data_IF_179954669483
#
_entry.id   IF_179954669483
#
_cell.length_a   1.000
_cell.length_b   1.000
_cell.length_c   1.000
_cell.angle_alpha   90.00
_cell.angle_beta   90.00
_cell.angle_gamma   90.00
#
_symmetry.space_group_name_H-M   'P 1'
#
loop_
_entity.id
_entity.type
_entity.pdbx_description
1 polymer ?
#
# COMPACT_ATOMS: atom_id res chain seq x y z
N UNK A 1 11.43 16.59 -0.45
CA UNK A 1 12.93 16.18 -0.12
C UNK A 1 12.89 14.65 -0.69
N UNK A 2 14.23 14.41 -1.84
CA UNK A 2 13.91 12.97 -2.25
C UNK A 2 14.85 12.17 -1.40
N UNK A 3 14.18 11.41 -0.86
CA UNK A 3 15.02 10.32 -0.02
C UNK A 3 15.40 9.59 -1.41
N UNK A 4 16.94 9.35 -1.44
CA UNK A 4 17.01 8.03 -2.88
C UNK A 4 17.04 7.04 -1.56
N UNK A 5 16.26 5.82 -2.61
CA UNK A 5 16.40 4.88 -2.04
C UNK A 5 17.25 3.67 -1.89
N UNK A 6 18.40 4.38 -1.70
CA UNK A 6 20.01 3.97 -1.16
C UNK A 6 19.72 4.25 -0.33
N UNK A 7 19.15 4.79 0.79
CA UNK A 7 19.43 4.70 2.40
C UNK A 7 18.51 3.71 2.82
N UNK A 8 17.84 2.92 2.02
CA UNK A 8 16.57 2.05 2.58
C UNK A 8 17.18 0.43 1.80
N UNK A 9 18.69 0.32 2.07
CA UNK A 9 19.14 -0.92 1.12
C UNK A 9 18.34 -2.52 2.22
N UNK A 10 18.04 -2.19 3.27
CA UNK A 10 17.67 -3.47 4.00
C UNK A 10 16.60 -3.31 3.87
N UNK A 11 15.87 -3.02 3.52
CA UNK A 11 14.43 -2.49 3.52
C UNK A 11 13.62 -3.06 2.14
N UNK A 12 12.84 -3.94 2.37
CA UNK A 12 11.91 -4.98 1.12
C UNK A 12 10.97 -4.13 0.82
N UNK A 13 10.88 -3.85 -0.30
CA UNK A 13 10.04 -2.59 -0.98
C UNK A 13 8.56 -3.09 -1.53
N UNK A 14 7.42 -3.06 -1.23
CA UNK A 14 6.30 -3.21 -1.73
C UNK A 14 5.42 -1.87 -2.76
N UNK A 15 5.62 -2.48 -3.57
CA UNK A 15 4.33 -1.35 -4.65
C UNK A 15 2.89 -1.83 -4.53
N UNK A 16 2.38 -0.75 -4.69
CA UNK A 16 0.60 -1.05 -4.20
C UNK A 16 -0.05 -0.03 -5.40
N UNK A 17 -1.38 -0.76 -5.89
CA UNK A 17 -1.86 -0.21 -6.78
C UNK A 17 -3.25 0.02 -6.60
N UNK A 18 -4.45 0.73 -6.89
CA UNK A 18 -5.83 0.19 -6.95
C UNK A 18 -6.30 0.82 -8.12
N UNK A 19 -6.57 0.58 -9.18
CA UNK A 19 -6.91 0.70 -10.25
C UNK A 19 -8.36 0.57 -10.48
N UNK A 20 -8.94 1.96 -10.81
CA UNK A 20 -10.49 2.28 -11.40
C UNK A 20 -10.68 2.68 -12.80
N UNK A 21 -11.90 1.77 -13.73
CA UNK A 21 -12.45 2.52 -14.62
C UNK A 21 -13.74 2.18 -14.81
N UNK A 22 -14.69 2.24 -15.74
CA UNK A 22 -15.83 2.36 -16.33
C UNK A 22 -16.31 1.37 -15.90
N UNK A 23 -15.71 -0.21 -16.28
CA UNK A 23 -16.11 -1.47 -16.00
C UNK A 23 -15.71 -2.63 -15.03
N UNK A 24 -14.37 -2.03 -14.28
CA UNK A 24 -13.95 -2.66 -13.41
C UNK A 24 -13.45 -1.93 -12.12
N UNK A 25 -12.96 -1.93 -10.81
CA UNK A 25 -12.13 -1.38 -9.76
C UNK A 25 -11.40 -3.00 -9.20
N UNK A 26 -9.84 -2.75 -9.28
CA UNK A 26 -8.80 -3.49 -8.93
C UNK A 26 -7.89 -3.07 -7.59
N UNK A 27 -7.65 -3.63 -6.75
CA UNK A 27 -6.51 -3.76 -6.08
C UNK A 27 -5.45 -4.68 -6.22
N UNK A 28 -4.22 -4.18 -5.85
CA UNK A 28 -3.17 -4.89 -5.88
C UNK A 28 -1.50 -4.89 -5.55
N UNK A 29 -0.88 -5.83 -4.61
CA UNK A 29 0.88 -5.19 -4.41
C UNK A 29 1.30 -6.31 -4.93
N UNK A 30 2.25 -5.40 -4.79
CA UNK A 30 3.68 -6.47 -5.15
C UNK A 30 5.31 -6.02 -4.79
N UNK A 31 5.56 -7.01 -3.97
CA UNK A 31 7.20 -7.50 -3.42
C UNK A 31 8.27 -7.23 -4.84
N UNK A 32 8.76 -6.89 -4.21
CA UNK A 32 10.18 -6.27 -5.51
C UNK A 32 10.89 -7.80 -5.32
N UNK A 33 11.20 -7.73 -4.24
CA UNK A 33 12.24 -8.48 -3.60
C UNK A 33 11.74 -10.18 -4.38
N UNK A 34 10.90 -10.47 -3.84
CA UNK A 34 9.93 -11.91 -4.01
C UNK A 34 9.71 -11.90 -5.48
N UNK A 35 9.70 -10.98 -6.61
CA UNK A 35 8.82 -11.13 -7.74
C UNK A 35 7.61 -11.89 -7.64
N UNK A 36 6.90 -11.22 -6.35
CA UNK A 36 5.36 -11.92 -6.17
C UNK A 36 4.48 -10.53 -5.66
N UNK A 37 3.59 -11.04 -7.06
CA UNK A 37 2.48 -9.96 -7.12
C UNK A 37 0.99 -10.66 -6.07
N UNK A 38 0.26 -9.92 -6.53
CA UNK A 38 -1.25 -10.40 -5.47
C UNK A 38 -2.24 -9.50 -5.54
N UNK A 39 -3.46 -9.75 -6.37
CA UNK A 39 -4.70 -8.63 -6.70
C UNK A 39 -5.77 -9.37 -6.71
N UNK A 40 -6.75 -8.50 -6.70
CA UNK A 40 -8.20 -9.07 -7.08
C UNK A 40 -9.17 -7.94 -7.09
N UNK A 41 -10.27 -8.04 -7.97
CA UNK A 41 -11.48 -7.16 -8.18
C UNK A 41 -12.28 -7.04 -7.23
N UNK A 42 -12.70 -6.06 -6.94
CA UNK A 42 -13.29 -5.21 -5.58
C UNK A 42 -14.96 -4.52 -6.40
N UNK A 43 -15.83 -4.24 -5.82
CA UNK A 43 -16.87 -3.56 -6.33
C UNK A 43 -16.49 -2.45 -7.35
N UNK A 44 -17.23 -2.10 -8.53
CA UNK A 44 -17.21 -1.10 -9.41
C UNK A 44 -17.20 -0.11 -8.73
N UNK A 45 -18.54 -0.25 -7.90
CA UNK A 45 -18.90 1.19 -7.28
C UNK A 45 -17.94 1.74 -6.14
N UNK A 46 -16.70 0.97 -6.08
CA UNK A 46 -15.83 1.81 -4.73
C UNK A 46 -15.13 2.63 -5.71
N UNK A 47 -14.75 3.64 -4.86
CA UNK A 47 -13.64 4.84 -5.13
C UNK A 47 -12.85 4.11 -6.11
N UNK A 48 -11.84 5.49 -6.57
CA UNK A 48 -10.39 4.92 -6.54
C UNK A 48 -9.59 5.35 -5.08
N UNK A 49 -10.11 5.97 -4.44
CA UNK A 49 -9.47 6.20 -2.98
C UNK A 49 -9.59 4.78 -2.69
N UNK A 50 -10.98 4.47 -1.88
CA UNK A 50 -10.93 2.85 -1.65
C UNK A 50 -9.96 1.82 -2.39
N UNK A 51 -10.26 1.75 -3.74
CA UNK A 51 -9.27 0.94 -4.21
C UNK A 51 -7.72 0.79 -3.53
N UNK A 52 -6.93 2.24 -3.60
CA UNK A 52 -6.04 2.68 -2.99
C UNK A 52 -5.51 2.22 -1.43
N UNK A 53 -6.72 2.42 -1.01
CA UNK A 53 -6.50 2.31 0.69
C UNK A 53 -6.38 0.69 0.76
N UNK A 54 -7.59 -0.11 0.17
CA UNK A 54 -7.23 -1.31 0.32
C UNK A 54 -6.17 -2.02 -0.53
N UNK A 55 -5.17 -1.44 -1.92
CA UNK A 55 -4.31 -2.13 -1.96
C UNK A 55 -2.92 -1.82 -1.00
N UNK A 56 -2.97 -0.69 0.12
CA UNK A 56 -2.31 -0.42 1.17
C UNK A 56 -2.72 -1.99 1.85
N UNK A 57 -3.79 -2.21 2.28
CA UNK A 57 -4.42 -2.89 3.74
C UNK A 57 -3.61 -4.43 2.59
N UNK A 58 -3.76 -4.41 1.73
CA UNK A 58 -3.45 -5.95 1.00
C UNK A 58 -2.26 -6.06 1.89
N UNK A 59 -1.62 -4.99 1.27
CA UNK A 59 0.15 -4.89 1.45
C UNK A 59 0.56 -5.17 2.62
N UNK A 60 -0.18 -5.05 3.67
CA UNK A 60 -0.22 -4.90 5.37
C UNK A 60 -0.78 -6.74 5.44
N UNK A 61 -1.30 -7.35 4.82
CA UNK A 61 -2.00 -8.28 5.28
C UNK A 61 -0.47 -9.51 5.08
N UNK A 62 -0.14 -8.92 3.87
CA UNK A 62 1.46 -9.85 3.35
C UNK A 62 2.30 -9.28 3.63
N UNK A 63 2.62 -8.30 4.36
CA UNK A 63 3.68 -8.56 5.54
C UNK A 63 3.57 -8.79 6.83
N UNK A 64 2.30 -9.15 6.95
CA UNK A 64 1.77 -9.98 8.41
C UNK A 64 2.39 -11.97 8.59
N UNK A 65 2.44 -12.09 7.29
CA UNK A 65 2.78 -13.10 7.09
C UNK A 65 3.96 -13.56 6.91
N UNK A 66 4.88 -12.21 7.16
CA UNK A 66 5.98 -12.45 6.75
C UNK A 66 7.04 -12.40 7.70
N UNK A 67 7.63 -13.68 8.08
CA UNK A 67 8.01 -13.89 9.74
C UNK A 67 9.47 -13.67 9.69
N UNK A 68 10.28 -13.94 8.85
CA UNK A 68 11.67 -13.90 8.29
C UNK A 68 11.85 -11.90 8.21
N UNK A 69 11.24 -11.34 8.10
CA UNK A 69 11.53 -9.77 7.29
C UNK A 69 10.95 -8.78 8.08
N UNK A 70 11.39 -7.78 9.05
CA UNK A 70 11.03 -6.70 9.76
C UNK A 70 11.37 -5.38 8.97
N UNK A 71 11.93 -5.48 7.86
CA UNK A 71 12.07 -3.77 7.35
C UNK A 71 11.49 -3.86 6.00
N UNK A 72 10.48 -2.86 5.82
CA UNK A 72 9.36 -2.65 5.10
C UNK A 72 9.30 -1.52 4.10
N UNK A 73 9.14 -0.98 2.85
CA UNK A 73 8.27 0.02 2.29
C UNK A 73 7.42 -0.27 1.76
N UNK A 74 6.34 0.65 2.03
CA UNK A 74 5.10 0.67 0.26
C UNK A 74 4.82 2.13 0.21
N UNK A 75 5.42 1.49 -1.12
CA UNK A 75 5.24 2.53 -1.88
C UNK A 75 3.98 2.97 -2.65
N UNK A 76 3.52 4.05 -2.65
CA UNK A 76 1.96 4.17 -2.99
C UNK A 76 1.71 5.39 -3.95
N UNK A 77 1.29 5.23 -5.09
CA UNK A 77 0.80 6.86 -5.50
C UNK A 77 -0.15 7.78 -4.91
N UNK A 78 -1.12 7.25 -4.11
CA UNK A 78 -2.33 7.74 -3.41
C UNK A 78 -1.55 8.74 -2.47
N UNK A 79 -1.96 9.95 -3.04
CA UNK A 79 -1.16 10.87 -1.51
C UNK A 79 -2.31 11.01 -0.75
N UNK A 80 -3.36 11.24 -1.40
CA UNK A 80 -4.70 11.10 -0.78
C UNK A 80 -4.86 10.36 0.39
N UNK A 81 -4.20 8.76 0.51
CA UNK A 81 -4.62 7.79 1.28
C UNK A 81 -3.48 8.25 2.67
N UNK A 82 -2.43 8.54 1.76
CA UNK A 82 -1.38 8.62 3.04
C UNK A 82 -1.51 9.98 3.73
N UNK A 83 -2.20 11.12 3.57
CA UNK A 83 -3.08 12.17 4.41
C UNK A 83 -3.75 11.97 4.99
N UNK A 84 -4.63 10.93 4.38
CA UNK A 84 -5.64 10.37 5.59
C UNK A 84 -4.99 9.42 6.60
N UNK A 85 -4.09 8.14 6.48
CA UNK A 85 -3.70 8.05 7.35
C UNK A 85 -2.69 8.84 7.97
N UNK A 86 -1.95 10.36 8.20
CA UNK A 86 -1.27 11.11 9.05
C UNK A 86 -2.41 11.78 9.47
N UNK A 87 -3.47 12.32 8.86
CA UNK A 87 -4.54 12.91 9.86
C UNK A 87 -5.67 12.24 10.96
N UNK A 88 -5.42 12.40 12.01
CA UNK A 88 -6.36 11.81 13.17
C UNK A 88 -8.14 12.28 13.23
N UNK A 89 -8.79 13.15 11.62
CA UNK A 89 -9.74 13.65 12.24
C UNK A 89 -10.88 12.76 11.70
N UNK A 90 -11.81 12.32 12.73
CA UNK A 90 -12.66 11.55 12.57
C UNK A 90 -13.80 12.00 11.19
N UNK A 91 -14.08 11.67 10.25
CA UNK A 91 -14.98 12.74 9.33
C UNK A 91 -15.19 11.52 8.13
N UNK A 92 -16.08 11.17 7.95
CA UNK A 92 -16.98 10.01 6.97
C UNK A 92 -16.40 8.53 6.77
N UNK A 93 -17.52 7.67 6.29
CA UNK A 93 -16.78 6.46 5.64
C UNK A 93 -16.10 5.95 5.73
N UNK A 94 -15.03 6.60 4.94
CA UNK A 94 -13.84 6.59 4.98
C UNK A 94 -12.86 6.45 6.08
N UNK A 95 -12.79 6.63 7.05
CA UNK A 95 -12.44 6.47 8.45
C UNK A 95 -12.31 5.25 8.78
N UNK A 96 -13.63 4.05 8.14
CA UNK A 96 -13.28 2.90 8.84
C UNK A 96 -12.21 1.99 8.26
N UNK A 97 -12.19 2.14 7.04
CA UNK A 97 -10.90 1.39 6.01
C UNK A 97 -9.54 1.91 6.58
N UNK A 98 -9.80 3.20 6.99
CA UNK A 98 -8.24 4.23 7.32
C UNK A 98 -8.08 3.98 8.83
N UNK A 99 -8.97 3.91 9.95
CA UNK A 99 -8.72 3.08 11.41
C UNK A 99 -8.49 1.37 10.91
N UNK A 100 -9.14 0.65 10.12
CA UNK A 100 -8.51 -0.84 10.06
C UNK A 100 -6.92 -0.65 9.51
N UNK A 101 -6.26 -0.29 8.29
CA UNK A 101 -5.37 0.11 7.81
C UNK A 101 -4.54 0.90 9.31
N UNK A 102 -4.77 1.72 9.98
CA UNK A 102 -4.11 1.96 11.20
C UNK A 102 -3.97 1.22 11.98
N UNK A 103 -5.05 0.19 12.12
CA UNK A 103 -4.99 -0.54 13.73
C UNK A 103 -4.14 -1.58 13.57
N UNK A 104 -4.34 -2.13 12.24
CA UNK A 104 -3.36 -3.72 11.86
C UNK A 104 -1.85 -2.62 11.60
N UNK A 105 -1.85 -1.72 11.12
CA UNK A 105 -0.24 -0.97 11.09
C UNK A 105 0.21 -0.95 12.05
N UNK A 106 -0.20 -0.08 13.13
CA UNK A 106 -0.07 -0.36 15.00
C UNK A 106 0.37 -1.78 15.50
N UNK A 107 -0.54 -3.17 15.00
CA UNK A 107 -0.22 -3.99 15.39
C UNK A 107 1.14 -4.49 15.32
N UNK A 108 1.26 -4.39 13.66
CA UNK A 108 2.59 -4.93 12.96
C UNK A 108 3.49 -4.34 13.64
N UNK A 109 3.66 -3.27 14.07
CA UNK A 109 5.00 -2.75 14.31
C UNK A 109 4.92 -2.94 15.97
N UNK A 110 3.97 -2.98 16.95
CA UNK A 110 4.45 -3.34 18.14
C UNK A 110 4.02 -4.33 18.93
N UNK A 111 3.43 -5.08 18.07
CA UNK A 111 3.27 -6.96 18.62
C UNK A 111 4.21 -7.84 17.38
N UNK A 112 4.50 -7.66 16.29
CA UNK A 112 5.09 -8.45 15.23
C UNK A 112 6.77 -7.85 15.57
N UNK A 113 6.85 -6.14 15.50
CA UNK A 113 8.42 -5.81 15.84
C UNK A 113 8.34 -5.37 14.04
N UNK A 114 7.26 -5.03 13.29
CA UNK A 114 7.53 -4.56 11.74
C UNK A 114 7.62 -3.16 12.07
N UNK A 115 9.11 -2.86 11.02
CA UNK A 115 9.91 -1.65 10.73
C UNK A 115 8.64 -1.01 9.34
N UNK A 116 7.77 -0.11 9.00
CA UNK A 116 6.69 -0.10 7.73
C UNK A 116 7.06 1.43 7.44
N UNK A 117 7.67 1.96 6.08
CA UNK A 117 7.76 3.01 6.34
C UNK A 117 6.60 3.33 4.75
N UNK A 118 6.10 4.25 4.95
CA UNK A 118 5.14 4.91 3.88
C UNK A 118 5.68 5.83 2.37
N UNK A 119 5.84 5.91 1.41
CA UNK A 119 6.96 6.50 0.52
C UNK A 119 5.64 6.84 -0.55
N UNK A 120 5.72 8.10 -0.51
CA UNK A 120 4.96 8.61 -2.18
C UNK A 120 5.43 8.41 -3.30
N UNK A 121 5.38 8.12 -4.27
CA UNK A 121 5.42 8.36 -6.21
C UNK A 121 4.87 9.04 -6.91
N UNK A 122 5.31 9.33 -7.67
CA UNK A 122 3.95 9.83 -8.53
C UNK A 122 3.95 9.02 -9.29
N UNK A 123 2.18 8.87 -9.26
CA UNK A 123 1.81 8.03 -10.47
C UNK A 123 2.66 7.86 -11.81
N UNK A 124 2.85 6.75 -12.54
CA UNK A 124 3.25 6.13 -13.94
C UNK A 124 4.40 6.73 -14.30
N UNK A 125 5.21 7.28 -12.92
CA UNK A 125 6.77 7.24 -13.13
C UNK A 125 7.34 6.06 -13.14
N UNK A 126 7.34 5.02 -14.59
CA UNK A 126 8.12 3.68 -14.79
C UNK A 126 9.38 3.45 -13.38
N UNK A 127 8.78 3.12 -12.09
CA UNK A 127 9.23 2.27 -11.16
C UNK A 127 9.17 0.88 -11.80
N UNK A 128 9.77 0.29 -11.68
CA UNK A 128 9.72 -0.99 -12.51
C UNK A 128 8.71 -2.51 -11.54
N UNK A 129 8.42 -2.01 -10.22
CA UNK A 129 7.41 -2.55 -9.52
C UNK A 129 5.99 -2.20 -9.60
N UNK A 130 5.84 -0.98 -10.37
CA UNK A 130 4.24 -0.27 -10.85
C UNK A 130 3.82 -0.61 -11.68
N UNK A 131 4.99 -1.30 -13.04
CA UNK A 131 4.55 -1.41 -14.62
C UNK A 131 3.92 -3.39 -14.37
N UNK A 132 4.83 -3.76 -13.46
CA UNK A 132 4.01 -4.97 -13.30
C UNK A 132 2.26 -5.19 -12.29
N UNK A 133 2.03 -3.91 -11.94
CA UNK A 133 0.83 -4.25 -11.23
C UNK A 133 -0.46 -3.51 -12.34
N UNK A 134 -0.07 -2.79 -13.31
CA UNK A 134 -0.63 -2.20 -14.53
C UNK A 134 -0.86 -3.12 -15.17
N UNK A 135 -0.75 -4.28 -15.28
CA UNK A 135 -1.12 -5.51 -16.29
C UNK A 135 -2.56 -6.23 -15.70
N UNK A 136 -3.29 -5.96 -15.16
CA UNK A 136 -4.39 -6.56 -14.50
C UNK A 136 -5.91 -6.04 -15.02
#
# INVERSE_FOLDING_TARGET
MYETLSEFIDYRQIYTDGSKNALSTSVAFYDLSNRFGHGYKISTLASIYTAEAKAIFLALEYIEKQVLHSKWIIITDSMSVLMALKNNTFISSSNYLIQEIRNKYYHLCTIYGKDIIFIWTPSHIGVFGNEQVDFG
#
